data_IF_941305260523
#
_entry.id   IF_941305260523
#
_cell.length_a   1.000
_cell.length_b   1.000
_cell.length_c   1.000
_cell.angle_alpha   90.00
_cell.angle_beta   90.00
_cell.angle_gamma   90.00
#
_symmetry.space_group_name_H-M   'P 1'
#
loop_
_entity.id
_entity.type
_entity.pdbx_description
1 polymer ?
#
# COMPACT_ATOMS: atom_id res chain seq x y z
N UNK A 1 8.75 -20.81 -19.29
CA UNK A 1 8.07 -20.05 -18.02
C UNK A 1 8.17 -20.24 -16.78
N UNK A 2 8.43 -21.62 -16.19
CA UNK A 2 9.04 -22.54 -15.32
C UNK A 2 10.41 -21.59 -14.65
N UNK A 3 11.47 -21.99 -15.79
CA UNK A 3 12.56 -21.26 -15.55
C UNK A 3 13.02 -19.50 -14.87
N UNK A 4 12.23 -19.26 -15.68
CA UNK A 4 12.02 -17.38 -15.50
C UNK A 4 10.99 -16.92 -13.54
N UNK A 5 10.38 -18.07 -13.39
CA UNK A 5 9.68 -17.99 -12.19
C UNK A 5 10.57 -18.67 -10.78
N UNK A 6 11.47 -19.67 -11.26
CA UNK A 6 12.06 -20.11 -10.49
C UNK A 6 13.66 -18.98 -10.17
N UNK A 7 14.16 -18.34 -11.23
CA UNK A 7 15.27 -17.72 -11.55
C UNK A 7 14.65 -16.24 -10.31
N UNK A 8 13.41 -15.99 -10.28
CA UNK A 8 12.82 -14.83 -9.72
C UNK A 8 12.51 -14.85 -8.65
N UNK A 9 12.23 -16.30 -8.07
CA UNK A 9 12.47 -16.55 -6.78
C UNK A 9 13.46 -16.74 -5.68
N UNK A 10 14.75 -16.99 -6.59
CA UNK A 10 15.81 -17.16 -5.94
C UNK A 10 16.34 -15.73 -5.91
N UNK A 11 15.78 -14.69 -6.43
CA UNK A 11 16.26 -13.71 -6.00
C UNK A 11 15.25 -13.16 -4.80
N UNK A 12 13.94 -13.39 -5.09
CA UNK A 12 13.36 -12.92 -4.24
C UNK A 12 13.24 -13.13 -2.67
N UNK A 13 13.26 -14.61 -2.74
CA UNK A 13 13.13 -15.80 -1.23
C UNK A 13 14.32 -14.65 -0.40
N UNK A 14 15.58 -14.58 -0.78
CA UNK A 14 16.65 -13.95 1.01
C UNK A 14 16.12 -12.68 1.03
N UNK A 15 15.68 -11.96 -0.03
CA UNK A 15 14.96 -10.64 0.40
C UNK A 15 14.23 -10.41 1.34
N UNK A 16 13.41 -11.01 0.94
CA UNK A 16 11.97 -11.28 1.72
C UNK A 16 12.12 -11.68 3.18
N UNK A 17 12.88 -13.22 2.91
CA UNK A 17 13.12 -13.97 4.18
C UNK A 17 14.08 -13.20 5.19
N UNK A 18 14.92 -12.07 4.91
CA UNK A 18 15.50 -11.05 5.61
C UNK A 18 14.48 -9.98 5.98
N UNK A 19 13.80 -9.35 5.39
CA UNK A 19 12.53 -8.37 5.82
C UNK A 19 11.69 -8.81 6.58
N UNK A 20 10.97 -10.51 6.69
CA UNK A 20 10.28 -10.98 7.45
C UNK A 20 11.10 -11.28 8.82
N UNK A 21 12.18 -11.23 9.02
CA UNK A 21 13.10 -11.63 10.22
C UNK A 21 13.68 -10.23 11.10
N UNK A 22 13.59 -9.21 10.27
CA UNK A 22 14.40 -8.23 10.48
C UNK A 22 13.94 -7.02 9.68
N UNK A 23 12.91 -5.72 9.90
CA UNK A 23 12.94 -4.58 9.16
C UNK A 23 14.07 -3.72 9.89
N UNK A 24 14.56 -2.89 8.74
CA UNK A 24 15.76 -1.96 8.54
C UNK A 24 15.80 -1.06 7.35
N UNK A 25 16.70 -0.36 7.34
CA UNK A 25 16.20 0.56 6.04
C UNK A 25 17.23 -0.22 4.61
N UNK A 26 18.03 -0.94 5.17
CA UNK A 26 18.96 -2.05 4.18
C UNK A 26 17.93 -3.03 3.88
N UNK A 27 16.91 -3.43 4.63
CA UNK A 27 16.34 -4.63 3.85
C UNK A 27 15.00 -3.77 3.67
N UNK A 28 14.52 -2.98 3.55
CA UNK A 28 13.60 -2.32 2.88
C UNK A 28 14.09 -1.83 1.56
N UNK A 29 15.30 -1.16 1.35
CA UNK A 29 15.68 -0.79 0.38
C UNK A 29 15.83 -1.69 -0.91
N UNK A 30 16.44 -2.93 -0.02
CA UNK A 30 16.83 -4.19 -1.11
C UNK A 30 15.65 -4.91 -1.87
N UNK A 31 14.57 -4.50 -1.20
CA UNK A 31 13.34 -5.51 -1.93
C UNK A 31 12.91 -4.16 -2.61
N UNK A 32 12.60 -2.71 -2.53
CA UNK A 32 12.14 -1.88 -3.07
C UNK A 32 13.38 -1.48 -4.39
N UNK A 33 14.42 -2.01 -4.23
CA UNK A 33 15.48 -1.55 -5.60
C UNK A 33 14.85 -2.64 -6.29
N UNK A 34 15.34 -4.39 -5.79
CA UNK A 34 14.91 -5.41 -6.78
C UNK A 34 13.56 -5.43 -7.70
N UNK A 35 12.57 -4.80 -6.84
CA UNK A 35 11.14 -4.88 -7.75
C UNK A 35 11.39 -4.34 -9.13
N UNK A 36 11.91 -3.01 -9.60
CA UNK A 36 11.73 -2.76 -11.17
C UNK A 36 12.50 -3.23 -12.11
N UNK A 37 13.40 -4.72 -11.22
CA UNK A 37 14.37 -5.23 -12.17
C UNK A 37 13.58 -6.70 -12.31
N UNK A 38 12.52 -7.05 -12.17
CA UNK A 38 11.55 -8.43 -12.24
C UNK A 38 10.90 -8.43 -13.29
N UNK A 39 10.71 -8.73 -13.80
CA UNK A 39 9.16 -8.85 -15.27
C UNK A 39 7.88 -8.86 -14.46
N UNK A 40 7.30 -7.70 -14.33
CA UNK A 40 5.76 -7.56 -13.68
C UNK A 40 4.80 -8.92 -14.05
N UNK A 41 4.89 -10.11 -14.93
CA UNK A 41 4.50 -11.04 -14.86
C UNK A 41 4.89 -11.84 -13.62
N UNK A 42 6.17 -11.75 -13.26
CA UNK A 42 6.55 -12.98 -12.36
C UNK A 42 6.25 -11.73 -10.60
N UNK A 43 6.64 -10.55 -11.07
CA UNK A 43 6.09 -9.82 -9.69
C UNK A 43 4.48 -9.77 -9.21
N UNK A 44 3.03 -10.10 -10.76
CA UNK A 44 2.24 -10.43 -10.06
C UNK A 44 1.62 -12.04 -9.65
N UNK A 45 2.88 -13.08 -10.05
CA UNK A 45 2.37 -14.42 -9.49
C UNK A 45 3.07 -14.74 -8.28
N UNK A 46 3.91 -13.50 -7.83
CA UNK A 46 4.49 -13.49 -6.34
C UNK A 46 3.96 -12.29 -5.74
N UNK A 47 2.91 -11.82 -5.80
CA UNK A 47 2.73 -10.49 -5.19
C UNK A 47 1.96 -10.34 -3.34
N UNK A 48 1.37 -11.72 -3.71
CA UNK A 48 1.10 -12.25 -1.92
C UNK A 48 2.13 -12.36 -1.48
N UNK A 49 3.26 -13.45 -1.87
CA UNK A 49 4.48 -13.73 -1.12
C UNK A 49 5.45 -12.49 -1.00
N UNK A 50 5.60 -11.28 -1.78
CA UNK A 50 6.11 -10.47 -1.69
C UNK A 50 5.58 -9.23 -1.02
N UNK A 51 3.95 -9.16 -0.78
CA UNK A 51 3.13 -8.62 0.02
C UNK A 51 3.32 -8.74 1.42
N UNK A 52 3.71 -9.80 1.88
CA UNK A 52 3.48 -10.65 3.16
C UNK A 52 4.14 -9.99 3.99
N UNK A 53 5.76 -9.88 3.98
CA UNK A 53 6.27 -9.82 4.16
C UNK A 53 6.37 -8.08 5.01
N UNK A 54 6.27 -6.95 3.93
CA UNK A 54 5.75 -5.80 4.23
C UNK A 54 4.89 -5.64 5.27
N UNK A 55 3.53 -6.47 5.16
CA UNK A 55 1.91 -5.91 5.70
C UNK A 55 2.60 -6.73 7.18
N UNK A 56 3.25 -7.94 7.63
CA UNK A 56 3.46 -8.13 8.64
C UNK A 56 3.97 -7.51 9.42
N UNK A 57 5.11 -6.64 9.27
CA UNK A 57 6.06 -5.56 9.88
C UNK A 57 5.22 -4.27 9.95
N UNK A 58 4.52 -3.84 8.70
CA UNK A 58 3.59 -2.63 9.47
C UNK A 58 2.23 -2.99 10.24
N UNK A 59 2.16 -4.40 10.80
CA UNK A 59 1.85 -4.37 12.23
C UNK A 59 2.19 -4.10 13.68
N UNK A 60 3.39 -3.87 13.44
CA UNK A 60 4.56 -4.09 14.53
C UNK A 60 4.69 -2.70 14.80
N UNK A 61 5.07 -2.48 16.22
CA UNK A 61 5.30 -0.80 16.61
C UNK A 61 6.89 -0.77 16.10
N UNK A 62 6.78 0.43 14.85
CA UNK A 62 7.84 0.94 14.35
C UNK A 62 8.13 2.37 14.32
N UNK A 63 9.04 2.61 14.35
CA UNK A 63 9.06 4.39 13.71
C UNK A 63 8.49 4.90 12.58
N UNK A 64 8.14 5.99 12.31
CA UNK A 64 7.54 6.80 11.29
C UNK A 64 8.38 6.55 10.24
N UNK A 65 9.65 6.72 10.00
CA UNK A 65 10.54 6.71 9.21
C UNK A 65 10.48 5.28 8.29
N UNK A 66 10.92 3.62 8.79
CA UNK A 66 10.41 2.86 8.69
C UNK A 66 9.13 2.50 8.37
N UNK A 67 8.30 2.72 8.76
CA UNK A 67 6.41 2.37 8.38
C UNK A 67 6.79 3.27 6.74
N UNK A 68 7.61 4.39 6.54
CA UNK A 68 7.57 5.06 5.55
C UNK A 68 7.87 4.56 4.45
N UNK A 69 9.44 4.29 4.80
CA UNK A 69 9.80 3.29 3.94
C UNK A 69 8.90 1.54 3.53
N UNK A 70 8.04 0.90 4.04
CA UNK A 70 7.49 0.16 3.52
C UNK A 70 6.47 0.33 2.69
N UNK A 71 5.65 1.29 3.55
CA UNK A 71 4.17 1.88 2.92
C UNK A 71 4.79 1.86 1.34
N UNK A 72 6.28 3.02 0.77
CA UNK A 72 7.15 3.24 -0.28
C UNK A 72 7.09 2.24 -1.49
N UNK A 73 7.64 1.21 -0.33
CA UNK A 73 8.00 -0.41 -1.05
C UNK A 73 6.61 -1.22 -1.20
N UNK A 74 5.60 -1.24 -0.62
CA UNK A 74 3.96 -1.35 -1.37
C UNK A 74 3.91 -0.81 -1.99
N UNK A 75 3.74 0.92 -2.19
CA UNK A 75 3.50 1.34 -3.69
C UNK A 75 4.54 0.67 -4.80
N UNK A 76 5.59 0.77 -4.42
CA UNK A 76 6.53 0.14 -5.87
C UNK A 76 5.72 -1.41 -6.53
N UNK A 77 5.41 -2.34 -5.25
CA UNK A 77 4.87 -3.62 -5.73
C UNK A 77 3.78 -3.22 -6.77
N UNK A 78 2.61 -2.50 -6.23
CA UNK A 78 1.82 -2.24 -7.38
C UNK A 78 1.73 -1.11 -8.25
N UNK A 79 2.77 -0.36 -8.52
CA UNK A 79 3.37 -0.31 -9.48
C UNK A 79 3.71 -1.23 -10.75
N UNK A 80 4.11 -2.34 -10.31
CA UNK A 80 4.58 -3.46 -11.07
C UNK A 80 3.39 -4.74 -11.16
N UNK A 81 2.24 -4.49 -10.50
CA UNK A 81 1.29 -5.71 -10.66
C UNK A 81 -0.38 -4.37 -10.23
N UNK A 82 -1.10 -5.65 -10.41
CA UNK A 82 -2.38 -5.49 -10.27
C UNK A 82 -3.42 -5.99 -8.94
N UNK A 83 -4.42 -5.26 -8.11
CA UNK A 83 -5.35 -5.67 -7.86
C UNK A 83 -6.44 -6.48 -8.00
N UNK A 84 -6.79 -7.67 -8.01
CA UNK A 84 -7.38 -8.45 -8.79
C UNK A 84 -8.77 -8.55 -7.97
N UNK A 85 -9.07 -7.99 -6.88
CA UNK A 85 -10.10 -7.76 -6.00
C UNK A 85 -10.62 -7.17 -4.49
N UNK A 86 -11.82 -6.56 -4.69
CA UNK A 86 -12.18 -5.47 -4.03
C UNK A 86 -12.04 -6.12 -2.42
N UNK A 87 -11.83 -7.10 -2.29
CA UNK A 87 -11.23 -7.86 -1.07
C UNK A 87 -9.72 -7.51 -0.08
N UNK A 88 -9.13 -7.94 -1.28
CA UNK A 88 -7.78 -7.54 -1.22
C UNK A 88 -7.39 -5.99 -0.97
N UNK A 89 -8.19 -5.21 -2.32
CA UNK A 89 -7.99 -3.84 -2.09
C UNK A 89 -8.48 -3.62 -0.77
N UNK A 90 -9.32 -3.15 -0.28
CA UNK A 90 -9.93 -2.81 1.14
C UNK A 90 -9.13 -3.23 2.31
N UNK A 91 -8.99 -4.84 2.18
CA UNK A 91 -7.94 -5.04 3.28
C UNK A 91 -6.70 -4.65 3.25
N UNK A 92 -6.01 -3.86 2.33
CA UNK A 92 -4.87 -3.33 1.69
C UNK A 92 -4.97 -1.73 2.29
N UNK A 93 -6.02 -1.15 1.83
CA UNK A 93 -6.66 0.39 2.48
C UNK A 93 -6.61 0.56 4.27
N UNK A 94 -7.33 -0.83 4.31
CA UNK A 94 -7.47 -0.86 6.07
C UNK A 94 -6.03 -0.87 6.66
N UNK A 95 -5.06 -1.63 6.46
CA UNK A 95 -3.73 -1.76 6.79
C UNK A 95 -3.20 -0.50 6.60
N UNK A 96 -3.31 0.21 5.44
CA UNK A 96 -2.68 1.40 5.28
C UNK A 96 -3.07 2.68 5.96
N UNK A 97 -4.47 2.87 6.34
CA UNK A 97 -5.24 3.35 7.33
C UNK A 97 -4.66 3.83 8.48
N UNK A 98 -4.33 2.14 9.35
CA UNK A 98 -3.67 1.93 10.54
C UNK A 98 -2.99 2.87 10.74
N UNK A 99 -1.82 3.03 9.75
CA UNK A 99 -0.74 4.27 10.05
C UNK A 99 -0.51 4.82 10.58
N UNK A 100 -2.11 5.83 10.04
CA UNK A 100 -2.53 7.20 9.91
C UNK A 100 -3.35 7.56 10.87
N UNK A 101 -4.01 6.62 11.67
CA UNK A 101 -5.27 6.71 12.38
C UNK A 101 -5.05 6.43 13.96
N UNK A 102 -5.90 7.12 14.56
CA UNK A 102 -5.48 6.71 15.87
C UNK A 102 -6.38 5.90 16.16
N UNK A 103 -5.81 4.97 17.32
CA UNK A 103 -6.43 3.23 17.77
C UNK A 103 -8.10 3.25 17.61
N UNK A 104 -9.11 4.60 18.18
CA UNK A 104 -10.38 4.49 18.23
C UNK A 104 -10.81 4.71 16.85
N UNK A 105 -10.27 4.58 15.59
CA UNK A 105 -10.08 5.18 14.46
C UNK A 105 -11.28 6.49 14.17
N UNK A 106 -11.00 7.37 15.18
CA UNK A 106 -11.77 8.79 14.71
C UNK A 106 -11.54 9.39 13.92
N UNK A 107 -9.90 9.69 14.09
CA UNK A 107 -8.80 11.15 14.01
C UNK A 107 -7.77 10.75 13.05
N UNK A 108 -7.10 11.21 12.46
CA UNK A 108 -6.08 11.21 11.90
C UNK A 108 -4.64 11.12 13.38
N UNK A 109 -4.12 10.48 13.22
CA UNK A 109 -2.71 10.15 14.31
C UNK A 109 -1.95 11.02 14.34
N UNK A 110 -1.41 11.64 15.24
CA UNK A 110 0.01 12.78 15.17
C UNK A 110 1.36 11.84 14.84
N UNK A 111 1.14 11.52 13.62
CA UNK A 111 2.42 10.57 13.09
C UNK A 111 2.68 12.03 11.73
N UNK A 112 3.90 11.75 11.34
CA UNK A 112 4.93 12.68 10.73
C UNK A 112 4.00 12.67 9.20
N UNK A 113 3.51 13.64 8.74
CA UNK A 113 3.00 13.87 7.76
C UNK A 113 3.57 13.37 6.18
N UNK A 114 5.05 13.28 5.91
CA UNK A 114 5.66 12.12 4.91
C UNK A 114 4.70 10.97 4.96
N UNK A 115 4.69 10.40 6.42
CA UNK A 115 4.07 8.96 6.27
C UNK A 115 2.81 9.03 5.86
N UNK A 116 2.00 10.07 5.98
CA UNK A 116 0.61 10.33 5.91
C UNK A 116 0.67 10.40 4.44
N UNK A 117 1.28 11.31 3.84
CA UNK A 117 1.54 11.57 2.19
C UNK A 117 1.88 9.93 1.44
N UNK A 118 2.43 9.49 2.03
CA UNK A 118 3.54 7.86 1.41
C UNK A 118 1.45 6.82 1.49
N UNK A 119 1.55 6.81 2.67
CA UNK A 119 -0.33 6.19 2.92
C UNK A 119 -1.02 6.52 1.84
N UNK A 120 -1.39 8.24 1.46
CA UNK A 120 -2.56 8.87 0.57
C UNK A 120 -1.81 7.52 -0.62
N UNK A 121 -0.48 7.74 -1.15
CA UNK A 121 -0.14 7.72 -2.37
C UNK A 121 -0.57 6.25 -2.71
N UNK A 122 0.22 5.30 -1.86
CA UNK A 122 0.00 4.14 -1.57
C UNK A 122 -1.45 3.67 -1.93
N UNK A 123 -2.87 4.56 -1.11
CA UNK A 123 -3.74 4.17 -2.04
C UNK A 123 -4.39 4.07 -3.01
N UNK A 124 -3.91 5.48 -3.39
CA UNK A 124 -4.13 6.04 -4.72
C UNK A 124 -3.57 4.81 -5.83
N UNK A 125 -2.55 4.49 -5.79
CA UNK A 125 -1.58 3.47 -6.19
C UNK A 125 -2.16 2.27 -6.25
N UNK A 126 -2.48 1.75 -5.30
CA UNK A 126 -3.87 0.33 -5.45
C UNK A 126 -5.00 0.58 -6.10
N UNK A 127 -5.82 2.18 -5.76
CA UNK A 127 -6.98 2.21 -7.09
C UNK A 127 -6.68 2.10 -8.23
N UNK A 128 -5.48 2.80 -8.90
CA UNK A 128 -5.04 2.56 -10.09
C UNK A 128 -4.10 1.54 -10.86
N UNK A 129 -4.02 0.91 -9.99
CA UNK A 129 -3.72 -0.65 -10.08
C UNK A 129 -4.67 -1.95 -10.02
N UNK A 130 -6.02 -1.25 -9.71
CA UNK A 130 -6.92 -2.40 -9.64
C UNK A 130 -7.64 -2.69 -11.10
N UNK A 131 -8.13 -4.09 -11.25
CA UNK A 131 -8.74 -4.39 -12.53
C UNK A 131 -10.32 -4.24 -12.31
N UNK A 132 -10.75 -3.86 -13.07
CA UNK A 132 -11.98 -2.97 -13.63
C UNK A 132 -12.75 -3.78 -12.34
N UNK A 133 -13.16 -5.60 -12.79
CA UNK A 133 -13.73 -6.09 -12.10
C UNK A 133 -14.04 -6.00 -10.12
N UNK A 134 -12.70 -5.60 -9.75
CA UNK A 134 -11.97 -5.73 -8.54
C UNK A 134 -12.67 -4.11 -8.16
N UNK A 135 -12.57 -3.03 -9.39
CA UNK A 135 -13.19 -1.35 -8.66
C UNK A 135 -14.76 -1.92 -9.14
N UNK A 136 -15.36 -2.33 -9.53
CA UNK A 136 -16.69 -2.64 -9.88
C UNK A 136 -17.41 -3.17 -8.43
N UNK A 137 -16.68 -4.39 -8.35
CA UNK A 137 -17.08 -4.91 -7.15
C UNK A 137 -17.11 -3.88 -5.41
N UNK A 138 -15.91 -2.88 -5.56
CA UNK A 138 -15.47 -2.23 -4.43
C UNK A 138 -16.35 -1.12 -4.62
N UNK A 139 -17.66 -0.66 -5.65
CA UNK A 139 -18.68 0.47 -5.60
C UNK A 139 -20.08 -0.46 -5.46
N UNK A 140 -19.64 -1.91 -5.36
CA UNK A 140 -21.00 -2.49 -4.85
C UNK A 140 -21.61 -1.54 -3.23
N UNK A 141 -22.87 -1.72 -3.56
CA UNK A 141 -23.41 -1.48 -2.12
C UNK A 141 -23.09 -2.25 -0.86
N UNK A 142 -22.63 -3.77 -0.89
CA UNK A 142 -22.39 -4.79 0.02
C UNK A 142 -20.59 -3.85 0.75
N UNK A 143 -19.88 -3.30 -0.41
CA UNK A 143 -19.15 -2.58 0.17
C UNK A 143 -18.54 -0.92 0.43
N UNK A 144 -19.88 -0.60 0.55
CA UNK A 144 -19.99 0.92 0.88
C UNK A 144 -19.29 0.99 2.23
N UNK A 145 -19.95 0.10 3.37
CA UNK A 145 -18.90 0.18 5.01
C UNK A 145 -17.51 0.18 4.76
N UNK A 146 -16.88 -0.21 3.51
CA UNK A 146 -15.27 -0.62 3.80
C UNK A 146 -14.78 0.91 2.74
N UNK A 147 -15.59 1.12 2.04
CA UNK A 147 -15.30 2.51 1.37
C UNK A 147 -15.24 3.60 1.99
N UNK A 148 -16.38 3.48 3.15
CA UNK A 148 -16.61 4.89 3.75
C UNK A 148 -15.52 5.41 4.57
N UNK A 149 -14.56 4.57 5.16
CA UNK A 149 -13.91 5.19 6.13
C UNK A 149 -12.34 5.69 5.06
N UNK A 150 -12.03 4.99 4.20
CA UNK A 150 -10.95 5.43 3.08
C UNK A 150 -11.34 6.58 2.93
N UNK A 151 -13.21 7.01 1.98
CA UNK A 151 -12.92 8.43 1.78
C UNK A 151 -12.98 9.38 2.72
N UNK A 152 -13.71 9.12 4.39
CA UNK A 152 -13.31 9.96 5.25
C UNK A 152 -12.55 10.11 5.50
N UNK A 153 -11.07 9.67 5.74
CA UNK A 153 -9.88 9.96 6.50
C UNK A 153 -9.21 10.62 5.07
N UNK A 154 -9.26 10.46 3.50
CA UNK A 154 -8.72 11.30 2.80
C UNK A 154 -9.20 12.60 2.78
N UNK A 155 -10.67 12.96 3.37
CA UNK A 155 -11.43 14.09 3.56
C UNK A 155 -10.69 14.93 4.64
N UNK A 156 -10.64 14.15 5.58
CA UNK A 156 -9.44 14.63 6.92
C UNK A 156 -7.98 15.36 6.55
N UNK A 157 -7.18 14.18 5.59
CA UNK A 157 -6.12 14.53 5.61
C UNK A 157 -6.18 16.09 4.87
N UNK A 158 -7.18 16.42 3.46
CA UNK A 158 -7.22 16.88 2.93
C UNK A 158 -7.20 18.53 3.54
N UNK A 159 -8.50 18.29 4.61
CA UNK A 159 -8.76 19.66 5.20
C UNK A 159 -7.29 20.10 6.02
N UNK A 160 -7.18 18.91 7.47
CA UNK A 160 -6.49 19.25 8.91
C UNK A 160 -5.13 19.91 8.39
N UNK A 161 -4.46 18.61 7.86
CA UNK A 161 -2.67 18.99 7.35
C UNK A 161 -2.21 20.24 7.42
N UNK A 162 -0.96 20.16 7.51
CA UNK A 162 -0.09 21.33 7.23
C UNK A 162 0.43 21.02 5.92
N UNK A 163 1.10 20.31 5.41
CA UNK A 163 1.47 19.87 4.61
C UNK A 163 0.97 19.82 3.47
N UNK A 164 1.16 20.97 2.35
CA UNK A 164 0.17 21.05 1.34
C UNK A 164 0.68 20.23 0.22
N UNK A 165 1.31 19.72 0.36
CA UNK A 165 1.47 18.41 -0.80
C UNK A 165 0.93 17.04 -0.46
N UNK A 166 0.81 16.64 0.76
CA UNK A 166 -0.54 16.10 1.82
C UNK A 166 -2.17 16.36 1.44
N UNK A 167 -2.46 17.38 1.46
CA UNK A 167 -3.76 17.60 0.48
C UNK A 167 -3.94 17.70 -0.05
N UNK A 168 -2.86 18.21 -1.03
CA UNK A 168 -3.38 18.04 -2.37
C UNK A 168 -3.36 16.59 -2.78
N UNK A 169 -2.31 15.50 -2.55
CA UNK A 169 -2.81 14.32 -2.80
C UNK A 169 -3.61 13.39 -2.26
N UNK A 170 -4.30 14.00 -1.03
CA UNK A 170 -5.55 13.16 -0.63
C UNK A 170 -6.31 13.88 -1.10
N UNK A 171 -6.64 15.07 -2.08
CA UNK A 171 -7.84 14.98 -2.88
C UNK A 171 -8.03 14.58 -4.71
N UNK A 172 -6.64 14.13 -5.03
CA UNK A 172 -6.05 13.82 -6.01
C UNK A 172 -6.82 12.36 -5.84
N UNK A 173 -6.07 11.56 -4.75
CA UNK A 173 -6.62 10.03 -4.87
C UNK A 173 -8.49 10.42 -4.25
N UNK A 174 -9.09 10.90 -3.53
CA UNK A 174 -10.38 11.56 -3.63
C UNK A 174 -11.04 11.13 -5.22
N UNK A 175 -10.51 12.08 -6.07
CA UNK A 175 -10.72 12.07 -7.60
C UNK A 175 -10.57 10.68 -8.21
N UNK A 176 -9.54 10.44 -7.90
CA UNK A 176 -9.48 8.78 -8.38
C UNK A 176 -10.28 7.59 -7.64
N UNK A 177 -10.75 7.83 -6.32
CA UNK A 177 -11.70 6.99 -5.82
C UNK A 177 -13.15 7.22 -6.52
N UNK A 178 -13.35 9.00 -7.21
CA UNK A 178 -14.71 9.40 -7.45
C UNK A 178 -14.88 9.37 -8.95
N UNK A 179 -13.39 8.88 -9.67
CA UNK A 179 -13.48 8.42 -11.41
C UNK A 179 -13.77 7.07 -12.03
N UNK A 180 -14.87 6.58 -11.38
CA UNK A 180 -16.14 5.23 -11.52
C UNK A 180 -17.11 5.39 -12.50
#
# INVERSE_FOLDING_TARGET
MDNVNNAVFTSLKPVCDRLIVNVSEQTTNDLKSLLPTLPSKAVQNFQNYISFPIEIQLLKPLNSQLKQMLVETLTELYNHSFVDSASTLFRLCTLLLQQVVTKNKIAVSNVSEELKLSVVNCINRLWLSSMSQALYDAYSRDNYPRLSPVVFMLIQLAKNEKLIQLRVGALECLLVLCHV
#
